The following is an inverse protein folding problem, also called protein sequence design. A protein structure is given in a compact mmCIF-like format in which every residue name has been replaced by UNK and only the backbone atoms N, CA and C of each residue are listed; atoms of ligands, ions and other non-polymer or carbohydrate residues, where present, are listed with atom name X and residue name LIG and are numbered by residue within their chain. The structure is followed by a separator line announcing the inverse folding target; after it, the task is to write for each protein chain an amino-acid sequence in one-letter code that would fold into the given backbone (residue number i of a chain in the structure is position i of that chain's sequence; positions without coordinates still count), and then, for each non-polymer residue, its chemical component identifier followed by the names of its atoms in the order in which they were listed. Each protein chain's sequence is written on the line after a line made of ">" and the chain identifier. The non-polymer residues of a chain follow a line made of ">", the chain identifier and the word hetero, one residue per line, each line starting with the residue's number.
data_IF_748266285617
#
_entry.id   IF_748266285617
#
_cell.length_a   1.000
_cell.length_b   1.000
_cell.length_c   1.000
_cell.angle_alpha   90.00
_cell.angle_beta   90.00
_cell.angle_gamma   90.00
#
_symmetry.space_group_name_H-M   'P 1'
#
loop_
_entity.id
_entity.type
_entity.pdbx_description
1 polymer ?
#
# COMPACT_ATOMS: atom_id res chain seq x y z
N UNK A 1 -9.98 -10.16 4.65
CA UNK A 1 -10.41 -10.01 5.93
C UNK A 1 -10.30 -8.63 6.15
N UNK A 2 -9.33 -8.24 6.06
CA UNK A 2 -8.92 -6.50 6.75
C UNK A 2 -9.58 -5.74 5.33
N UNK A 3 -8.82 -5.96 4.34
CA UNK A 3 -9.18 -5.50 3.10
C UNK A 3 -10.69 -5.11 2.56
N UNK A 4 -11.43 -6.64 3.25
CA UNK A 4 -12.90 -6.27 2.71
C UNK A 4 -13.85 -5.25 3.48
N UNK A 5 -13.29 -5.53 5.35
CA UNK A 5 -13.74 -4.85 5.97
C UNK A 5 -13.91 -3.26 5.67
N UNK A 6 -12.13 -2.51 5.99
CA UNK A 6 -12.43 -1.41 4.66
C UNK A 6 -12.93 -0.69 3.88
N UNK A 7 -13.74 -1.57 2.80
CA UNK A 7 -13.97 -1.74 1.66
C UNK A 7 -15.75 -1.39 1.59
N UNK A 8 -16.09 -2.02 2.67
CA UNK A 8 -17.39 -2.09 2.96
C UNK A 8 -17.54 -1.07 4.38
N UNK A 9 -16.70 -0.83 5.09
CA UNK A 9 -17.18 0.43 6.13
C UNK A 9 -16.97 1.76 5.80
N UNK A 10 -15.72 1.16 5.03
CA UNK A 10 -15.54 3.28 4.33
C UNK A 10 -15.04 4.08 5.72
N UNK A 11 -14.13 3.41 6.73
CA UNK A 11 -13.63 4.33 7.27
C UNK A 11 -13.05 5.60 7.57
N UNK A 12 -13.29 6.57 8.22
CA UNK A 12 -12.82 7.99 8.55
C UNK A 12 -11.21 8.12 8.24
N UNK A 13 -10.61 7.07 8.53
CA UNK A 13 -9.11 6.72 8.56
C UNK A 13 -8.41 5.85 9.34
N UNK A 14 -7.63 5.16 8.72
CA UNK A 14 -6.82 4.26 9.26
C UNK A 14 -5.57 4.45 10.12
N UNK A 15 -5.36 3.79 11.89
CA UNK A 15 -3.85 3.66 12.24
C UNK A 15 -3.87 2.07 11.93
N UNK A 16 -2.36 2.55 11.01
CA UNK A 16 -1.70 1.10 10.95
C UNK A 16 -1.09 1.38 11.86
N UNK A 17 -0.94 0.08 12.65
CA UNK A 17 0.44 -0.31 13.67
C UNK A 17 1.19 -1.15 13.35
N UNK A 18 2.49 -0.81 12.93
CA UNK A 18 4.17 -1.61 12.84
C UNK A 18 4.66 -1.82 13.83
N UNK A 19 5.57 -3.07 13.57
CA UNK A 19 6.62 -3.59 14.74
C UNK A 19 7.74 -3.09 14.34
N UNK A 20 8.87 -1.90 14.69
CA UNK A 20 9.79 -1.54 14.18
C UNK A 20 11.32 -2.12 14.18
N UNK A 21 11.27 -3.54 14.75
CA UNK A 21 12.34 -4.60 14.79
C UNK A 21 11.81 -5.47 13.47
N UNK A 22 10.71 -5.39 13.28
CA UNK A 22 10.71 -6.42 11.82
C UNK A 22 9.44 -5.35 10.62
N UNK A 23 10.38 -3.86 10.40
CA UNK A 23 9.61 -3.05 9.36
C UNK A 23 9.51 -3.21 7.80
N UNK A 24 10.30 -4.14 7.77
CA UNK A 24 10.32 -4.71 6.13
C UNK A 24 8.95 -5.88 6.06
N UNK A 25 8.70 -6.55 7.16
CA UNK A 25 7.67 -7.92 6.81
C UNK A 25 6.34 -6.80 7.00
N UNK A 26 6.50 -6.04 7.69
CA UNK A 26 4.91 -5.21 8.53
C UNK A 26 4.49 -4.14 7.17
N UNK A 27 5.80 -3.20 6.49
CA UNK A 27 5.58 -2.09 5.03
C UNK A 27 5.05 -3.28 4.68
N UNK A 28 5.21 -4.31 3.98
CA UNK A 28 4.41 -4.84 2.72
C UNK A 28 2.78 -4.44 2.87
N UNK A 29 2.41 -4.71 4.49
CA UNK A 29 1.08 -4.82 4.20
C UNK A 29 0.48 -3.05 4.01
N UNK A 30 1.40 -2.44 4.72
CA UNK A 30 1.26 -1.12 4.85
C UNK A 30 0.71 -0.47 3.26
N UNK A 31 2.04 -0.60 2.19
CA UNK A 31 1.73 -0.17 0.68
C UNK A 31 0.49 -1.03 0.03
N UNK A 32 -0.21 -2.17 0.68
CA UNK A 32 -1.26 -2.77 0.25
C UNK A 32 -2.60 -1.73 0.61
N UNK A 33 -2.60 -1.38 2.24
CA UNK A 33 -3.64 -0.49 2.57
C UNK A 33 -3.62 1.04 1.74
N UNK A 34 -2.22 1.26 1.26
CA UNK A 34 -2.08 3.07 0.88
C UNK A 34 -2.88 3.27 -0.42
N UNK A 35 -2.60 1.95 -1.35
CA UNK A 35 -3.69 1.88 -2.27
C UNK A 35 -5.22 1.92 -2.28
N UNK A 36 -5.94 1.68 -1.15
CA UNK A 36 -7.22 1.69 -0.56
C UNK A 36 -7.50 3.18 -0.86
N UNK A 37 -6.51 4.15 -0.48
CA UNK A 37 -6.69 5.73 -0.84
C UNK A 37 -7.74 6.54 0.43
N UNK A 38 -7.57 5.72 1.86
CA UNK A 38 -8.03 6.04 2.96
C UNK A 38 -7.05 6.84 3.98
N UNK A 39 -7.59 8.02 4.45
CA UNK A 39 -6.87 8.61 5.48
C UNK A 39 -5.97 7.73 6.63
N UNK A 40 -4.71 7.73 6.59
CA UNK A 40 -4.00 6.61 6.99
C UNK A 40 -2.66 7.45 7.78
N UNK A 41 -2.39 6.97 9.33
CA UNK A 41 -1.07 7.21 9.94
C UNK A 41 -0.26 5.88 10.50
N UNK A 42 0.43 5.82 10.05
CA UNK A 42 1.52 4.52 10.53
C UNK A 42 1.69 4.80 12.09
N UNK A 43 1.79 3.98 12.87
CA UNK A 43 2.05 3.84 14.08
C UNK A 43 2.92 3.13 14.20
N UNK A 44 4.83 3.16 14.58
CA UNK A 44 5.97 2.56 14.52
C UNK A 44 5.94 2.71 16.02
N UNK A 45 5.57 0.97 16.40
CA UNK A 45 5.64 0.34 17.77
C UNK A 45 6.85 -0.19 17.59
N UNK A 46 6.72 -0.44 19.31
CA UNK A 46 8.46 -1.31 19.61
C UNK A 46 9.56 -0.45 19.54
N UNK A 47 9.48 0.78 19.92
CA UNK A 47 10.92 1.77 19.44
C UNK A 47 11.77 1.80 20.45
N UNK A 48 11.08 1.36 21.58
CA UNK A 48 12.05 1.29 23.05
C UNK A 48 13.07 -0.27 22.29
N UNK A 49 12.49 -1.27 22.20
CA UNK A 49 13.23 -2.23 21.85
C UNK A 49 14.23 -2.16 20.92
N UNK A 50 13.80 -1.70 19.65
CA UNK A 50 15.00 -1.13 18.37
C UNK A 50 15.86 -0.10 18.93
N UNK A 51 15.77 0.81 19.72
CA UNK A 51 16.76 1.07 20.16
C UNK A 51 17.93 0.53 21.18
N UNK A 52 17.08 -0.42 22.25
CA UNK A 52 17.91 -1.04 22.91
C UNK A 52 18.41 -1.81 22.56
N UNK A 53 18.54 -2.22 21.08
CA UNK A 53 19.29 -3.06 20.44
C UNK A 53 20.15 -2.58 19.49
N UNK A 54 20.13 -0.79 19.82
CA UNK A 54 21.16 -0.66 18.89
C UNK A 54 20.23 0.08 17.38
N UNK A 55 19.42 0.31 17.22
CA UNK A 55 18.81 0.36 16.00
C UNK A 55 18.45 1.50 15.94
N UNK A 56 17.94 2.18 14.80
CA UNK A 56 17.58 3.89 14.70
C UNK A 56 16.82 3.56 13.41
N UNK A 57 15.51 4.24 13.28
CA UNK A 57 14.92 4.47 12.35
C UNK A 57 15.17 6.08 12.16
N UNK A 58 14.98 6.73 10.72
CA UNK A 58 14.35 8.20 10.71
C UNK A 58 12.55 7.78 10.31
N UNK A 59 12.02 8.81 11.20
CA UNK A 59 10.60 8.36 11.30
C UNK A 59 10.27 9.55 10.47
N UNK A 60 10.83 10.71 10.51
CA UNK A 60 10.48 12.10 9.09
C UNK A 60 10.86 11.75 7.35
N UNK A 61 11.80 10.64 7.55
CA UNK A 61 12.79 10.02 5.84
C UNK A 61 11.35 9.10 5.54
N UNK A 62 11.10 7.97 6.56
CA UNK A 62 9.55 7.34 6.45
C UNK A 62 8.73 7.95 6.20
N UNK A 63 8.19 9.02 6.95
CA UNK A 63 6.85 9.74 6.68
C UNK A 63 7.09 10.51 4.62
N UNK A 64 8.18 10.44 4.96
CA UNK A 64 8.15 11.05 3.07
C UNK A 64 8.41 10.52 2.31
N UNK A 65 8.90 9.20 2.60
CA UNK A 65 8.92 8.04 1.45
C UNK A 65 7.73 7.38 1.46
N UNK A 66 6.91 7.54 2.23
CA UNK A 66 5.40 6.41 2.75
C UNK A 66 4.46 7.44 1.93
N UNK A 67 4.71 9.06 2.25
CA UNK A 67 3.70 10.05 2.04
C UNK A 67 2.87 10.41 2.91
N UNK A 68 3.03 9.83 4.21
CA UNK A 68 2.11 9.70 5.36
C UNK A 68 2.48 9.80 6.40
N UNK A 69 1.74 10.66 7.92
CA UNK A 69 2.49 10.58 9.15
C UNK A 69 2.37 9.04 9.88
N UNK A 70 4.20 9.26 10.31
CA UNK A 70 4.76 8.47 10.93
C UNK A 70 4.86 8.35 12.03
N UNK A 71 4.14 7.87 13.45
CA UNK A 71 4.28 8.38 14.95
C UNK A 71 5.35 6.98 15.16
N UNK A 72 6.13 7.06 16.06
CA UNK A 72 6.57 6.32 16.70
C UNK A 72 6.27 6.36 18.13
N UNK A 73 5.69 4.98 18.44
CA UNK A 73 5.54 4.68 19.96
C UNK A 73 6.02 3.84 20.80
N UNK A 74 5.98 3.54 21.99
CA UNK A 74 5.89 2.22 22.94
C UNK A 74 4.53 2.28 23.14
N UNK A 75 3.73 1.15 22.91
CA UNK A 75 2.18 0.88 23.63
C UNK A 75 2.23 0.30 25.16
N UNK A 76 3.43 -0.32 25.24
CA UNK A 76 3.57 -0.61 26.65
C UNK A 76 3.63 0.21 27.73
N UNK A 77 4.38 1.36 27.43
CA UNK A 77 4.86 1.96 28.38
C UNK A 77 3.43 3.81 27.86
N UNK A 78 2.79 3.77 27.16
CA UNK A 78 1.53 4.44 26.30
C UNK A 78 2.47 5.64 25.61
N UNK A 79 4.56 5.70 25.62
CA UNK A 79 4.93 6.88 25.07
C UNK A 79 4.74 6.94 23.54
N UNK A 80 4.40 8.07 23.37
CA UNK A 80 4.33 8.32 21.59
C UNK A 80 2.43 8.27 21.30
N UNK A 81 1.85 7.54 22.52
CA UNK A 81 0.48 7.39 21.82
C UNK A 81 -0.53 8.05 21.57
N UNK A 82 -0.24 9.73 22.92
CA UNK A 82 -0.93 10.49 22.57
C UNK A 82 -1.06 11.69 21.17
N UNK A 83 0.47 11.60 20.63
CA UNK A 83 0.28 12.30 19.52
C UNK A 83 0.20 11.32 18.23
N UNK A 84 0.18 10.08 18.25
CA UNK A 84 -0.57 9.10 17.43
C UNK A 84 -1.99 9.38 17.48
N UNK A 85 -2.66 9.46 18.50
CA UNK A 85 -3.84 9.83 18.58
C UNK A 85 -4.36 11.44 17.86
N UNK A 86 -3.64 12.49 18.52
CA UNK A 86 -4.13 13.59 17.91
C UNK A 86 -3.55 13.54 15.99
N UNK A 87 -2.53 12.72 15.69
CA UNK A 87 -1.91 13.28 14.29
C UNK A 87 -3.50 11.95 13.38
N UNK A 88 -3.65 11.07 14.22
CA UNK A 88 -5.05 10.01 13.13
C UNK A 88 -6.10 11.04 13.19
N UNK A 89 -6.47 11.74 14.45
CA UNK A 89 -7.90 13.02 14.56
C UNK A 89 -7.88 13.96 13.25
N UNK A 90 -6.48 14.48 12.66
CA UNK A 90 -6.52 15.23 12.02
C UNK A 90 -6.26 14.97 11.17
N UNK A 91 -6.08 13.59 10.73
CA UNK A 91 -5.27 13.03 9.16
C UNK A 91 -6.50 13.39 8.64
N UNK A 92 -7.61 12.70 9.31
CA UNK A 92 -9.16 12.07 9.47
C UNK A 92 -10.05 13.21 9.08
N UNK A 93 -9.88 14.17 10.09
CA UNK A 93 -10.90 15.59 9.32
C UNK A 93 -10.49 16.07 8.74
N UNK A 94 -9.15 16.31 7.98
CA UNK A 94 -8.11 16.90 7.16
C UNK A 94 -8.88 15.94 5.69
N UNK A 95 -9.06 15.01 5.78
CA UNK A 95 -9.34 13.96 4.59
C UNK A 95 -7.66 13.91 3.77
N UNK A 96 -7.09 14.07 4.77
CA UNK A 96 -5.75 13.79 4.40
C UNK A 96 -5.14 12.37 3.37
N UNK A 97 -5.24 12.15 2.66
CA UNK A 97 -4.97 10.89 1.71
C UNK A 97 -3.54 10.99 1.63
N UNK A 98 -3.16 9.48 2.06
CA UNK A 98 -1.50 9.37 1.38
C UNK A 98 -0.92 9.56 0.39
N UNK A 99 0.08 10.28 0.07
CA UNK A 99 0.68 11.22 -0.73
C UNK A 99 1.18 10.50 -2.03
N UNK A 100 2.13 9.45 -1.29
CA UNK A 100 2.84 7.96 -2.24
C UNK A 100 1.85 7.03 -2.49
N UNK A 101 1.29 6.70 -3.28
CA UNK A 101 0.46 5.64 -4.16
C UNK A 101 1.67 4.84 -5.41
N UNK A 102 2.38 5.61 -5.75
CA UNK A 102 3.19 4.40 -7.12
C UNK A 102 4.60 4.31 -6.53
N UNK A 103 4.55 2.80 -6.27
CA UNK A 103 5.77 2.00 -5.25
C UNK A 103 6.38 1.38 -6.54
N UNK A 104 6.50 1.53 -7.51
CA UNK A 104 6.76 0.82 -8.71
C UNK A 104 7.78 1.85 -9.70
N UNK A 105 9.32 1.11 -9.97
CA UNK A 105 9.93 1.93 -10.23
C UNK A 105 9.91 1.86 -12.11
N UNK A 106 10.23 2.80 -13.03
CA UNK A 106 10.02 2.35 -14.41
C UNK A 106 10.19 0.65 -14.78
N UNK A 107 9.59 0.50 -15.49
CA UNK A 107 9.88 -0.75 -16.00
C UNK A 107 9.01 -1.97 -16.22
N UNK A 108 8.79 -3.21 -16.70
CA UNK A 108 7.91 -4.05 -17.14
C UNK A 108 6.38 -3.92 -16.03
N UNK A 109 6.72 -4.13 -14.87
CA UNK A 109 5.14 -3.90 -13.81
C UNK A 109 4.83 -2.40 -14.21
N UNK A 110 5.86 -1.44 -14.14
CA UNK A 110 5.13 -0.29 -13.81
C UNK A 110 4.77 -0.30 -15.15
N UNK A 111 4.73 -0.62 -16.39
CA UNK A 111 3.85 -0.59 -17.72
C UNK A 111 2.59 -1.30 -17.59
N UNK A 112 2.83 -2.64 -17.23
CA UNK A 112 2.08 -3.33 -17.34
C UNK A 112 0.49 -2.77 -16.03
N UNK A 113 0.95 -2.22 -14.29
CA UNK A 113 0.08 -1.52 -13.44
C UNK A 113 -0.61 -0.15 -13.74
N UNK A 114 0.13 0.56 -14.99
CA UNK A 114 -0.44 1.70 -15.92
C UNK A 114 -1.53 1.55 -16.90
N UNK A 115 -0.94 -0.11 -17.76
CA UNK A 115 -2.08 -0.40 -18.52
C UNK A 115 -3.73 -0.70 -18.12
N UNK A 116 -2.84 -1.45 -17.19
CA UNK A 116 -4.29 -2.00 -16.81
C UNK A 116 -5.08 -0.79 -15.73
N UNK A 117 -4.41 -0.11 -15.36
CA UNK A 117 -5.15 1.18 -14.78
C UNK A 117 -6.15 1.82 -15.76
N UNK A 118 -5.24 1.96 -17.13
CA UNK A 118 -6.04 2.43 -18.10
C UNK A 118 -7.24 2.20 -18.58
N UNK A 119 -7.26 0.26 -18.61
CA UNK A 119 -8.36 -0.09 -19.13
C UNK A 119 -9.21 -0.38 -18.14
N UNK A 120 -9.50 -0.31 -17.22
CA UNK A 120 -10.13 -0.26 -15.65
C UNK A 120 -10.33 0.84 -15.09
N UNK A 121 -10.21 2.43 -15.66
CA UNK A 121 -10.73 3.32 -15.07
C UNK A 121 -11.92 3.90 -14.60
N UNK A 122 -12.93 3.55 -15.88
CA UNK A 122 -14.50 3.91 -15.75
C UNK A 122 -15.23 2.88 -14.88
N UNK A 123 -14.37 1.86 -14.88
CA UNK A 123 -15.13 0.71 -14.27
C UNK A 123 -14.70 0.62 -12.65
N UNK A 124 -13.45 1.29 -12.00
CA UNK A 124 -12.86 1.24 -10.74
C UNK A 124 -14.11 2.50 -10.07
N UNK A 125 -14.01 3.71 -11.00
CA UNK A 125 -15.04 4.76 -10.50
C UNK A 125 -16.65 4.28 -10.52
N UNK A 126 -17.07 3.48 -11.05
CA UNK A 126 -18.28 3.53 -10.75
C UNK A 126 -18.18 2.30 -10.18
N UNK A 127 -17.55 1.28 -9.69
CA UNK A 127 -17.43 0.29 -8.02
C UNK A 127 -16.91 1.25 -6.96
N UNK A 128 -16.78 2.56 -7.22
CA UNK A 128 -16.15 3.29 -6.57
C UNK A 128 -14.86 2.81 -5.51
N UNK A 129 -13.98 1.83 -6.33
CA UNK A 129 -12.18 1.94 -6.36
C UNK A 129 -11.42 2.62 -6.26
N UNK A 130 -10.16 2.74 -5.66
CA UNK A 130 -9.16 3.22 -6.32
C UNK A 130 -9.00 2.55 -7.49
N UNK A 131 -8.68 3.32 -8.64
CA UNK A 131 -8.06 2.75 -10.02
C UNK A 131 -6.72 1.68 -9.69
N UNK A 132 -5.84 2.48 -8.76
CA UNK A 132 -4.84 1.36 -9.14
C UNK A 132 -4.53 0.29 -7.64
N UNK A 133 -5.42 0.64 -6.94
CA UNK A 133 -6.11 -0.92 -6.21
C UNK A 133 -6.37 -1.83 -6.74
N UNK A 134 -7.01 -1.21 -7.40
CA UNK A 134 -8.66 -1.90 -8.36
C UNK A 134 -7.55 -3.14 -9.60
N UNK A 135 -6.30 -2.24 -9.96
CA UNK A 135 -5.72 -2.93 -11.15
C UNK A 135 -5.05 -4.20 -10.56
N UNK A 136 -3.74 -3.58 -9.21
CA UNK A 136 -3.16 -4.65 -8.94
C UNK A 136 -3.89 -5.78 -8.35
N UNK A 137 -5.15 -5.58 -7.54
CA UNK A 137 -5.52 -6.85 -7.36
C UNK A 137 -6.03 -7.75 -8.36
N UNK A 138 -6.73 -6.88 -9.72
CA UNK A 138 -6.61 -7.45 -11.41
C UNK A 138 -5.67 -8.63 -11.78
N UNK A 139 -4.37 -7.68 -11.51
CA UNK A 139 -2.82 -8.32 -12.17
C UNK A 139 -3.01 -9.83 -11.37
N UNK A 140 -3.17 -9.40 -9.81
CA UNK A 140 -2.92 -10.76 -8.59
C UNK A 140 -4.14 -11.85 -9.02
N UNK A 141 -5.04 -11.57 -9.60
CA UNK A 141 -5.67 -12.33 -10.12
C UNK A 141 -7.38 -12.70 -8.89
N UNK A 142 -7.24 -11.67 -8.14
CA UNK A 142 -8.57 -11.40 -7.60
C UNK A 142 -10.14 -11.45 -8.12
N UNK A 143 -10.61 -12.85 -8.08
CA UNK A 143 -12.10 -12.68 -8.62
C UNK A 143 -13.13 -12.07 -8.06
N UNK A 144 -12.97 -11.33 -6.80
CA UNK A 144 -14.32 -10.76 -6.24
C UNK A 144 -14.04 -9.58 -7.01
N UNK A 145 -12.78 -8.73 -6.98
CA UNK A 145 -12.32 -7.06 -7.52
C UNK A 145 -13.15 -7.54 -9.17
N UNK A 146 -12.32 -8.11 -9.83
CA UNK A 146 -12.58 -8.43 -11.27
C UNK A 146 -14.21 -8.73 -11.75
N UNK A 147 -14.79 -9.67 -10.57
CA UNK A 147 -16.58 -9.51 -10.55
C UNK A 147 -17.12 -7.78 -9.96
N UNK A 148 -16.39 -7.38 -9.38
CA UNK A 148 -17.24 -5.70 -8.57
C UNK A 148 -16.96 -4.88 -10.05
N UNK A 149 -15.74 -5.25 -10.84
CA UNK A 149 -15.70 -4.15 -11.76
C UNK A 149 -16.68 -4.87 -13.62
N UNK A 150 -16.91 -5.62 -13.11
CA UNK A 150 -17.77 -6.20 -14.31
C UNK A 150 -17.14 -5.78 -15.83
N UNK A 151 -16.32 -6.31 -15.49
CA UNK A 151 -15.44 -6.27 -17.02
C UNK A 151 -15.66 -7.19 -18.24
N UNK A 152 -15.85 -6.94 -19.14
CA UNK A 152 -16.52 -7.83 -20.46
C UNK A 152 -15.13 -8.71 -20.70
N UNK A 153 -15.22 -9.88 -21.78
CA UNK A 153 -14.43 -10.67 -22.36
C UNK A 153 -13.46 -9.97 -23.04
N UNK A 154 -13.40 -9.30 -23.87
CA UNK A 154 -12.39 -8.48 -24.59
C UNK A 154 -11.98 -7.67 -23.79
N UNK A 155 -12.04 -7.20 -22.43
CA UNK A 155 -11.33 -6.19 -21.30
C UNK A 155 -10.16 -7.20 -20.83
N UNK A 156 -11.53 -8.41 -20.28
CA UNK A 156 -10.28 -9.29 -19.58
C UNK A 156 -9.05 -9.68 -20.57
N UNK A 157 -9.64 -10.35 -21.80
CA UNK A 157 -7.95 -10.44 -22.55
C UNK A 157 -6.83 -9.57 -23.04
N UNK A 158 -7.89 -8.14 -23.30
CA UNK A 158 -6.89 -7.30 -22.98
C UNK A 158 -5.55 -7.07 -22.20
N UNK A 159 -6.27 -7.03 -20.62
CA UNK A 159 -6.16 -7.19 -19.65
C UNK A 159 -4.61 -8.78 -19.19
N UNK A 160 -5.03 -9.27 -19.40
CA UNK A 160 -4.65 -10.93 -19.60
C UNK A 160 -3.23 -10.97 -20.40
N UNK A 161 -3.22 -10.27 -21.71
CA UNK A 161 -2.17 -9.47 -22.87
C UNK A 161 -1.18 -8.62 -22.02
N UNK A 162 -1.74 -7.49 -21.53
CA UNK A 162 -0.60 -6.70 -20.54
C UNK A 162 0.38 -7.64 -19.15
N UNK A 163 -0.49 -8.37 -18.82
CA UNK A 163 -0.02 -9.46 -17.45
C UNK A 163 1.36 -10.57 -18.51
N UNK A 164 0.30 -10.67 -19.42
CA UNK A 164 1.75 -12.22 -19.94
C UNK A 164 2.80 -11.09 -20.39
N UNK A 165 2.71 -10.25 -21.02
CA UNK A 165 4.24 -9.20 -21.77
C UNK A 165 4.68 -8.99 -20.49
N UNK A 166 4.26 -8.58 -19.23
CA UNK A 166 5.12 -7.72 -17.99
C UNK A 166 5.95 -9.72 -17.82
N UNK A 167 5.26 -10.65 -17.19
CA UNK A 167 5.42 -11.83 -16.94
C UNK A 167 6.77 -12.56 -17.97
N UNK A 168 6.57 -12.11 -19.19
CA UNK A 168 7.77 -12.52 -20.50
C UNK A 168 8.58 -11.60 -20.26
N UNK A 169 8.83 -10.86 -20.24
CA UNK A 169 9.68 -9.30 -19.68
C UNK A 169 10.90 -9.71 -18.69
N UNK A 170 10.18 -10.10 -17.71
CA UNK A 170 10.18 -10.37 -16.02
C UNK A 170 10.76 -11.47 -16.09
N UNK A 171 10.56 -12.44 -16.08
CA UNK A 171 10.98 -13.86 -16.36
C UNK A 171 9.99 -14.12 -14.70
N UNK A 172 9.23 -13.85 -14.42
CA UNK A 172 8.39 -14.14 -12.92
C UNK A 172 6.93 -14.26 -13.21
N UNK A 173 6.46 -14.68 -12.51
CA UNK A 173 4.83 -14.87 -12.62
C UNK A 173 4.43 -13.92 -12.44
N UNK A 174 3.35 -13.02 -11.77
CA UNK A 174 2.17 -11.88 -11.72
C UNK A 174 2.35 -11.53 -10.38
N UNK A 175 2.42 -12.66 -9.72
CA UNK A 175 2.27 -12.57 -7.74
C UNK A 175 3.58 -12.01 -7.63
N UNK A 176 4.57 -12.91 -7.88
CA UNK A 176 6.01 -12.60 -7.66
C UNK A 176 6.49 -11.37 -8.20
N UNK A 177 6.33 -10.84 -9.56
CA UNK A 177 6.93 -9.82 -9.75
C UNK A 177 6.04 -8.43 -9.14
N UNK A 178 5.02 -8.55 -9.00
CA UNK A 178 4.12 -7.99 -8.08
C UNK A 178 4.73 -7.60 -6.42
N UNK A 179 4.61 -8.69 -5.62
CA UNK A 179 5.68 -9.11 -4.56
C UNK A 179 6.95 -8.69 -4.91
N UNK A 180 7.82 -8.87 -5.35
CA UNK A 180 9.20 -8.05 -6.22
C UNK A 180 9.32 -6.67 -5.87
N UNK A 181 8.12 -5.90 -6.69
CA UNK A 181 8.12 -4.74 -6.80
C UNK A 181 7.77 -3.76 -5.31
N UNK A 182 7.07 -4.69 -4.24
CA UNK A 182 6.88 -4.20 -3.26
C UNK A 182 8.05 -3.82 -2.08
N UNK A 183 8.17 -5.41 -2.17
CA UNK A 183 9.84 -5.57 -1.59
C UNK A 183 11.00 -4.63 -2.21
N UNK A 184 11.08 -4.48 -3.49
CA UNK A 184 12.44 -3.66 -3.69
C UNK A 184 11.97 -1.54 -3.58
N UNK A 185 10.71 -1.28 -3.33
CA UNK A 185 10.47 -0.30 -2.90
C UNK A 185 10.86 0.01 -1.02
N UNK A 186 10.23 -0.65 -0.60
CA UNK A 186 11.31 -1.31 0.70
C UNK A 186 12.05 -1.59 1.17
N UNK A 187 13.01 -2.11 0.21
CA UNK A 187 14.23 -2.03 0.61
C UNK A 187 15.22 -0.47 0.40
N UNK A 188 14.46 0.02 -0.78
CA UNK A 188 15.34 1.51 -1.35
C UNK A 188 14.95 2.43 0.07
N UNK A 189 13.99 2.05 0.57
CA UNK A 189 13.67 2.52 1.74
C UNK A 189 14.49 2.70 2.86
N UNK A 190 14.53 1.77 3.25
CA UNK A 190 15.19 1.13 4.61
C UNK A 190 17.08 1.32 3.88
N UNK A 191 17.67 1.44 2.56
CA UNK A 191 19.28 1.88 2.65
C UNK A 191 19.30 3.30 2.85
N UNK A 192 18.15 3.81 2.81
CA UNK A 192 18.00 5.59 3.38
C UNK A 192 17.76 6.16 4.86
N UNK A 193 17.24 4.83 5.56
CA UNK A 193 16.40 4.94 6.88
C UNK A 193 17.34 4.78 8.11
#
# INVERSE_FOLDING_TARGET
>A
MTRDFILKNKPDGIINIVDATNLERNLYLTLQLLTLRVPTVLALNMMDELTGNGGSIDTDRLSQQLGLPVIPICAASGDGVEALIEAAVRTAQARQLPSVVDFCAPGPVHRCIHAVCHQIEDHAQRAGLSVRFAATWVIDGDEAVMEQLHLDQNEKELIEHSIVQMELERGLDRNAAIADMRYTFIEIGRAHV
#
